data_IF_575438365773
#
_entry.id   IF_575438365773
#
_cell.length_a   1.000
_cell.length_b   1.000
_cell.length_c   1.000
_cell.angle_alpha   90.00
_cell.angle_beta   90.00
_cell.angle_gamma   90.00
#
_symmetry.space_group_name_H-M   'P 1'
#
loop_
_entity.id
_entity.type
_entity.pdbx_description
1 polymer ?
#
# COMPACT_ATOMS: atom_id res chain seq x y z
N UNK A 1 -5.37 55.30 -101.01
CA UNK A 1 -5.79 54.91 -101.25
C UNK A 1 -5.18 53.47 -100.75
N UNK A 2 -6.16 53.05 -99.88
CA UNK A 2 -7.18 51.85 -100.22
C UNK A 2 -6.64 50.55 -98.97
N UNK A 3 -7.48 50.02 -98.01
CA UNK A 3 -7.55 49.75 -96.69
C UNK A 3 -7.38 48.80 -95.93
N UNK A 4 -7.66 49.06 -94.71
CA UNK A 4 -8.76 47.44 -93.76
C UNK A 4 -7.50 46.72 -92.99
N UNK A 5 -7.92 46.89 -91.79
CA UNK A 5 -8.08 46.35 -90.77
C UNK A 5 -8.10 44.35 -90.59
N UNK A 6 -7.53 43.71 -89.87
CA UNK A 6 -8.24 42.29 -88.85
C UNK A 6 -7.65 42.01 -87.78
N UNK A 7 -8.55 42.47 -86.92
CA UNK A 7 -7.88 41.29 -85.33
C UNK A 7 -9.00 40.21 -85.57
N UNK A 8 -7.70 39.32 -85.48
CA UNK A 8 -8.01 38.08 -85.14
C UNK A 8 -7.26 37.44 -83.33
N UNK A 9 -7.77 37.54 -82.31
CA UNK A 9 -8.00 36.72 -81.33
C UNK A 9 -7.61 35.06 -81.40
N UNK A 10 -6.39 34.50 -81.21
CA UNK A 10 -5.99 32.84 -80.86
C UNK A 10 -6.09 33.06 -79.67
N UNK A 11 -6.95 32.14 -78.90
CA UNK A 11 -7.03 31.84 -77.23
C UNK A 11 -5.12 30.70 -77.29
N UNK A 12 -4.77 31.10 -76.37
CA UNK A 12 -3.17 29.89 -76.42
C UNK A 12 -3.96 28.66 -75.39
N UNK A 13 -4.03 27.55 -75.70
CA UNK A 13 -4.11 26.15 -74.71
C UNK A 13 -3.05 26.48 -74.18
N UNK A 14 -3.08 26.38 -72.83
CA UNK A 14 -2.08 26.15 -72.05
C UNK A 14 -1.79 24.32 -71.80
N UNK A 15 -0.64 24.35 -72.85
CA UNK A 15 0.40 22.70 -73.06
C UNK A 15 0.85 22.67 -71.26
N UNK A 16 0.47 21.93 -70.36
CA UNK A 16 1.33 21.66 -69.56
C UNK A 16 2.01 20.58 -70.18
N UNK A 17 3.62 20.60 -70.00
CA UNK A 17 4.83 19.96 -70.24
C UNK A 17 4.35 18.63 -69.50
N UNK A 18 4.99 17.38 -70.50
CA UNK A 18 5.04 16.26 -69.51
C UNK A 18 6.07 16.32 -68.04
N UNK A 19 7.31 16.62 -68.84
CA UNK A 19 8.06 16.71 -67.52
C UNK A 19 7.59 17.88 -66.26
N UNK A 20 6.74 18.41 -66.38
CA UNK A 20 5.75 19.31 -65.01
C UNK A 20 5.14 17.78 -64.31
N UNK A 21 4.18 17.33 -65.21
CA UNK A 21 3.50 16.33 -64.30
C UNK A 21 4.81 14.99 -63.79
N UNK A 22 5.54 14.50 -64.26
CA UNK A 22 6.51 13.92 -63.86
C UNK A 22 7.27 14.29 -62.44
N UNK A 23 7.37 16.04 -62.28
CA UNK A 23 8.07 16.30 -60.85
C UNK A 23 6.95 16.31 -59.76
N UNK A 24 5.94 16.96 -60.38
CA UNK A 24 4.77 16.62 -59.31
C UNK A 24 4.33 14.95 -58.69
N UNK A 25 4.31 14.29 -59.50
CA UNK A 25 4.64 12.61 -59.39
C UNK A 25 5.77 12.33 -58.24
N UNK A 26 6.55 12.52 -58.57
CA UNK A 26 7.77 12.30 -57.85
C UNK A 26 7.71 13.04 -56.67
N UNK A 27 7.41 14.22 -56.61
CA UNK A 27 7.04 15.24 -55.15
C UNK A 27 6.14 14.38 -54.61
N UNK A 28 5.36 13.91 -55.09
CA UNK A 28 3.91 13.21 -54.18
C UNK A 28 4.45 11.74 -53.36
N UNK A 29 5.20 10.99 -54.19
CA UNK A 29 5.92 9.96 -54.07
C UNK A 29 6.66 10.01 -52.92
N UNK A 30 7.61 11.31 -52.92
CA UNK A 30 8.51 11.28 -51.66
C UNK A 30 7.92 11.86 -50.50
N UNK A 31 6.70 12.40 -50.65
CA UNK A 31 5.36 13.23 -49.51
C UNK A 31 5.31 11.69 -48.82
N UNK A 32 4.76 10.68 -49.96
CA UNK A 32 3.96 9.24 -49.49
C UNK A 32 5.38 8.56 -48.68
N UNK A 33 6.18 8.78 -49.09
CA UNK A 33 7.43 7.98 -48.69
C UNK A 33 7.86 8.47 -47.33
N UNK A 34 7.86 9.56 -47.18
CA UNK A 34 8.24 10.54 -45.62
C UNK A 34 7.41 9.87 -44.42
N UNK A 35 5.37 10.50 -45.02
CA UNK A 35 4.68 9.59 -44.16
C UNK A 35 5.10 8.38 -43.61
N UNK A 36 5.18 7.37 -44.78
CA UNK A 36 5.31 6.00 -44.34
C UNK A 36 6.82 6.13 -43.43
N UNK A 37 7.24 6.46 -43.60
CA UNK A 37 8.61 6.17 -42.36
C UNK A 37 8.23 7.35 -41.34
N UNK A 38 7.68 8.18 -41.17
CA UNK A 38 7.13 8.81 -40.15
C UNK A 38 6.10 8.20 -39.16
N UNK A 39 5.12 7.25 -39.97
CA UNK A 39 4.14 6.06 -39.06
C UNK A 39 4.58 4.98 -38.92
N UNK A 40 5.62 4.78 -39.66
CA UNK A 40 6.73 3.42 -39.48
C UNK A 40 7.43 3.28 -38.40
N UNK A 41 8.03 4.65 -37.91
CA UNK A 41 9.00 4.99 -36.79
C UNK A 41 8.11 5.16 -35.53
N UNK A 42 6.62 5.73 -35.60
CA UNK A 42 6.10 5.86 -34.56
C UNK A 42 5.02 4.74 -34.05
N UNK A 43 4.78 3.64 -35.03
CA UNK A 43 4.62 2.26 -34.86
C UNK A 43 5.56 1.66 -34.25
N UNK A 44 7.11 1.85 -34.40
CA UNK A 44 7.62 1.09 -33.40
C UNK A 44 8.50 1.36 -32.65
N UNK A 45 8.25 3.35 -31.86
CA UNK A 45 8.03 3.47 -30.91
C UNK A 45 6.78 3.09 -30.32
N UNK A 46 5.60 2.81 -30.40
CA UNK A 46 4.26 2.22 -29.93
C UNK A 46 4.94 0.89 -28.96
N UNK A 47 5.24 0.13 -30.38
CA UNK A 47 5.74 -1.11 -29.81
C UNK A 47 7.09 -1.11 -28.88
N UNK A 48 7.81 -0.60 -28.90
CA UNK A 48 9.03 -0.81 -28.35
C UNK A 48 8.46 -0.03 -26.35
N UNK A 49 7.53 1.13 -26.30
CA UNK A 49 6.92 1.67 -25.50
C UNK A 49 5.88 0.45 -24.84
N UNK A 50 5.05 -0.35 -25.87
CA UNK A 50 4.39 -1.42 -25.11
C UNK A 50 5.16 -2.30 -24.10
N UNK A 51 6.39 -2.92 -25.51
CA UNK A 51 7.23 -4.08 -25.39
C UNK A 51 7.62 -3.83 -23.72
N UNK A 52 8.62 -2.77 -23.77
CA UNK A 52 8.83 -2.20 -22.46
C UNK A 52 7.87 -1.72 -21.31
N UNK A 53 7.14 -1.42 -21.61
CA UNK A 53 6.08 -1.65 -20.56
C UNK A 53 5.32 -3.12 -20.07
N UNK A 54 5.57 -4.24 -21.05
CA UNK A 54 5.33 -5.68 -20.83
C UNK A 54 6.71 -6.08 -19.97
N UNK A 55 7.54 -5.67 -20.17
CA UNK A 55 8.77 -6.24 -19.73
C UNK A 55 9.13 -5.79 -18.64
N UNK A 56 8.67 -4.44 -17.72
CA UNK A 56 8.77 -4.04 -16.55
C UNK A 56 7.49 -3.24 -16.37
N UNK A 57 6.26 -4.45 -16.05
CA UNK A 57 5.20 -3.94 -15.56
C UNK A 57 5.96 -4.57 -14.14
N UNK A 58 6.66 -3.64 -13.35
CA UNK A 58 6.72 -3.35 -11.86
C UNK A 58 5.68 -3.63 -11.10
N UNK A 59 6.13 -4.93 -9.99
CA UNK A 59 4.63 -5.24 -9.48
C UNK A 59 4.44 -3.61 -8.47
N UNK A 60 3.46 -3.36 -8.72
CA UNK A 60 2.68 -2.12 -7.91
C UNK A 60 2.93 -1.72 -6.37
N UNK A 61 3.69 -1.43 -5.97
CA UNK A 61 4.17 -1.33 -4.45
C UNK A 61 3.32 -0.42 -3.67
N UNK A 62 2.45 -0.96 -2.98
CA UNK A 62 1.32 0.09 -2.01
C UNK A 62 1.78 0.37 -0.64
N UNK A 63 2.94 0.51 -0.49
CA UNK A 63 3.08 0.73 1.42
C UNK A 63 1.63 1.51 2.01
N UNK A 64 1.13 0.92 3.19
CA UNK A 64 0.32 2.29 3.81
C UNK A 64 1.58 2.15 5.12
N UNK A 65 1.46 3.64 5.60
CA UNK A 65 2.61 3.72 6.61
C UNK A 65 1.95 3.76 7.34
N UNK A 66 2.28 3.70 9.35
CA UNK A 66 1.14 3.39 10.18
C UNK A 66 2.06 4.38 11.02
N UNK A 67 1.68 5.64 11.90
CA UNK A 67 2.65 6.34 12.76
C UNK A 67 1.43 6.10 14.34
N UNK A 68 1.76 6.86 15.15
CA UNK A 68 0.90 6.42 16.72
C UNK A 68 1.10 7.91 17.46
N UNK A 69 2.05 8.34 17.51
CA UNK A 69 2.36 9.80 18.55
C UNK A 69 3.54 10.14 17.94
N UNK A 70 3.70 12.26 17.55
CA UNK A 70 4.62 13.11 17.71
C UNK A 70 5.04 13.69 18.44
N UNK A 71 6.00 14.53 18.45
CA UNK A 71 6.77 15.23 19.45
C UNK A 71 7.89 15.92 18.88
N UNK A 72 8.03 17.13 19.63
CA UNK A 72 8.94 18.12 19.03
C UNK A 72 10.63 17.46 19.61
N UNK A 73 10.65 16.40 20.74
CA UNK A 73 11.99 15.72 21.19
C UNK A 73 12.20 14.53 20.45
N UNK A 74 13.28 14.56 21.08
CA UNK A 74 13.98 12.57 20.12
C UNK A 74 12.61 12.11 19.87
N UNK A 75 12.37 10.97 18.88
CA UNK A 75 11.38 9.99 18.91
C UNK A 75 11.85 8.75 19.44
N UNK A 76 11.28 8.11 19.88
CA UNK A 76 11.38 6.60 19.92
C UNK A 76 10.82 5.49 19.85
N UNK A 77 10.62 4.56 20.43
CA UNK A 77 9.31 3.36 19.44
C UNK A 77 8.43 4.07 18.54
N UNK A 78 7.17 4.39 19.37
CA UNK A 78 6.11 4.35 18.92
C UNK A 78 5.66 5.85 18.45
N UNK A 79 6.55 6.69 18.94
CA UNK A 79 6.59 8.66 18.67
C UNK A 79 7.92 9.09 18.09
N UNK A 80 7.29 9.32 16.91
CA UNK A 80 8.00 9.88 16.02
C UNK A 80 8.55 11.24 15.82
N UNK A 81 9.46 12.18 15.95
CA UNK A 81 9.90 13.39 16.11
C UNK A 81 9.49 14.48 14.73
N UNK A 82 8.73 15.07 14.81
CA UNK A 82 7.64 16.18 13.99
C UNK A 82 8.37 16.69 12.48
N UNK A 83 9.95 16.59 12.85
CA UNK A 83 11.00 17.35 11.93
C UNK A 83 11.53 16.34 10.78
N UNK A 84 11.15 14.96 12.10
CA UNK A 84 11.38 13.22 10.87
C UNK A 84 10.27 13.56 9.88
N UNK A 85 8.92 13.51 10.61
CA UNK A 85 7.63 13.27 9.76
C UNK A 85 7.77 14.59 8.70
N UNK A 86 7.82 15.54 8.81
CA UNK A 86 7.84 16.20 7.68
C UNK A 86 8.90 16.21 6.94
N UNK A 87 10.07 15.59 7.10
CA UNK A 87 11.25 14.93 6.24
C UNK A 87 10.11 14.12 4.95
N UNK A 88 9.81 12.90 5.55
CA UNK A 88 9.16 12.06 5.65
C UNK A 88 8.16 12.58 4.48
N UNK A 89 7.33 13.13 4.75
CA UNK A 89 5.95 14.02 3.54
C UNK A 89 6.40 14.43 2.53
N UNK A 90 7.64 15.75 2.61
CA UNK A 90 8.63 16.34 1.67
C UNK A 90 9.15 15.55 0.57
N UNK A 91 9.52 14.16 0.94
CA UNK A 91 10.15 12.78 0.67
C UNK A 91 9.06 12.71 -0.29
N UNK A 92 7.85 11.73 -0.15
CA UNK A 92 6.46 12.06 -0.61
C UNK A 92 6.12 12.38 -1.63
N UNK A 93 5.62 14.06 -1.67
CA UNK A 93 5.67 14.60 -2.72
C UNK A 93 6.54 15.55 -3.29
N UNK A 94 7.84 15.03 -3.07
CA UNK A 94 8.88 15.45 -4.16
C UNK A 94 9.18 14.59 -4.93
N UNK A 95 9.10 13.15 -4.91
CA UNK A 95 9.40 11.75 -5.38
C UNK A 95 8.41 11.02 -5.95
N UNK A 96 7.16 11.87 -6.45
CA UNK A 96 6.01 11.94 -7.15
C UNK A 96 4.95 10.46 -6.66
N UNK A 97 4.91 10.29 -5.54
CA UNK A 97 3.96 9.43 -5.12
C UNK A 97 2.44 10.14 -4.37
N UNK A 98 1.71 8.90 -5.36
CA UNK A 98 0.17 9.95 -5.19
C UNK A 98 -0.22 9.20 -3.46
N UNK A 99 -0.51 10.18 -2.85
CA UNK A 99 -1.00 10.11 -0.95
C UNK A 99 -2.37 9.79 -1.33
N UNK A 100 -3.03 8.55 -1.23
CA UNK A 100 -4.49 8.29 -1.31
C UNK A 100 -5.15 8.18 -0.12
N UNK A 101 -6.27 8.04 -0.16
CA UNK A 101 -6.97 7.74 1.42
C UNK A 101 -7.23 6.31 1.58
N UNK A 102 -7.63 5.66 2.27
CA UNK A 102 -7.66 4.19 2.80
C UNK A 102 -8.66 3.62 1.77
N UNK A 103 -10.01 4.42 1.93
CA UNK A 103 -11.02 3.82 1.43
C UNK A 103 -10.69 3.97 -0.56
N UNK A 104 -10.03 4.88 -0.97
CA UNK A 104 -9.61 5.36 -1.73
C UNK A 104 -8.74 4.02 -2.80
N UNK A 105 -7.83 3.47 -1.86
CA UNK A 105 -6.80 2.12 -1.81
C UNK A 105 -8.08 1.38 -1.75
N UNK A 106 -8.83 0.78 -1.25
CA UNK A 106 -9.80 -0.14 -1.65
C UNK A 106 -10.84 -0.14 -2.85
N UNK A 107 -11.16 0.86 -3.10
CA UNK A 107 -11.68 1.32 -4.14
C UNK A 107 -10.85 0.98 -5.36
N UNK A 108 -9.83 1.16 -5.42
CA UNK A 108 -8.94 1.02 -6.63
C UNK A 108 -8.26 -0.51 -6.80
N UNK A 109 -8.15 -1.29 -5.61
CA UNK A 109 -7.74 -2.94 -5.37
C UNK A 109 -9.10 -3.13 -6.24
N UNK A 110 -10.28 -3.14 -6.07
CA UNK A 110 -11.62 -3.54 -6.17
C UNK A 110 -11.58 -3.33 -7.88
N UNK A 111 -11.45 -2.32 -8.03
CA UNK A 111 -11.50 -1.70 -9.55
C UNK A 111 -9.84 -2.12 -10.25
N UNK A 112 -9.18 -2.76 -9.92
CA UNK A 112 -7.62 -2.80 -10.54
C UNK A 112 -7.32 -1.76 -11.44
N UNK A 113 -7.66 -0.38 -10.29
CA UNK A 113 -7.02 0.77 -11.06
C UNK A 113 -6.58 1.71 -9.84
N UNK A 114 -5.11 2.17 -9.57
CA UNK A 114 -4.38 3.13 -8.87
C UNK A 114 -4.35 3.82 -9.66
N UNK A 115 -3.71 5.66 -8.81
CA UNK A 115 -2.64 6.37 -9.28
C UNK A 115 -0.90 6.01 -8.99
N UNK A 116 -0.19 6.26 -9.77
CA UNK A 116 1.10 5.63 -9.89
C UNK A 116 1.54 6.15 -8.56
N UNK A 117 2.93 5.63 -8.51
CA UNK A 117 3.36 5.71 -7.17
C UNK A 117 2.20 5.52 -5.99
N UNK A 118 1.36 4.88 -6.07
CA UNK A 118 0.30 4.93 -4.51
C UNK A 118 0.69 4.86 -3.10
N UNK A 119 1.18 6.17 -2.02
CA UNK A 119 0.53 5.34 -0.45
C UNK A 119 -0.48 5.97 0.26
N UNK A 120 -0.31 5.54 1.40
CA UNK A 120 -1.35 5.61 1.94
C UNK A 120 -0.84 5.75 3.73
N UNK A 121 -1.44 7.28 4.15
CA UNK A 121 -0.92 7.26 5.68
C UNK A 121 -2.24 6.98 6.65
N UNK A 122 -1.48 6.32 7.85
CA UNK A 122 -2.58 6.21 8.63
C UNK A 122 -1.95 6.82 10.16
N UNK A 123 -2.80 6.76 11.23
CA UNK A 123 -2.30 7.31 12.44
C UNK A 123 -3.15 6.53 13.28
N UNK A 124 -2.51 5.84 14.20
CA UNK A 124 -3.36 4.85 14.88
C UNK A 124 -3.23 5.78 16.61
N UNK A 125 -4.56 5.04 17.67
CA UNK A 125 -4.75 5.72 19.06
C UNK A 125 -5.45 6.47 19.44
N UNK A 126 -5.27 7.92 18.76
CA UNK A 126 -6.09 9.25 18.82
C UNK A 126 -5.49 9.94 19.61
N UNK A 127 -3.96 9.92 19.73
CA UNK A 127 -3.33 10.97 20.62
C UNK A 127 -3.50 12.63 19.99
N UNK A 128 -3.53 13.26 20.73
CA UNK A 128 -3.38 15.17 20.74
C UNK A 128 -2.42 15.13 19.87
N UNK A 129 -0.71 14.81 19.93
CA UNK A 129 -0.42 15.23 19.10
C UNK A 129 -0.49 15.00 17.74
N UNK A 130 -1.28 14.16 17.35
CA UNK A 130 -1.90 14.08 15.98
C UNK A 130 -2.47 15.34 15.47
N UNK A 131 -3.10 16.35 16.13
CA UNK A 131 -4.11 17.43 16.00
C UNK A 131 -3.20 18.38 16.25
N UNK A 132 -2.16 18.67 17.21
CA UNK A 132 -1.37 19.68 17.08
C UNK A 132 -0.39 19.87 16.36
N UNK A 133 0.27 18.29 16.19
CA UNK A 133 1.86 18.70 15.39
C UNK A 133 1.59 18.19 13.83
N UNK A 134 0.61 16.63 13.55
CA UNK A 134 0.86 16.14 12.47
C UNK A 134 -0.11 16.88 11.45
N UNK A 135 -1.28 16.85 11.98
CA UNK A 135 -2.40 17.38 10.64
C UNK A 135 -2.10 18.71 10.33
N UNK A 136 -1.43 19.61 10.87
CA UNK A 136 -0.88 20.79 10.32
C UNK A 136 0.12 20.51 8.84
N UNK A 137 1.01 19.55 8.90
CA UNK A 137 1.89 19.32 8.11
C UNK A 137 0.93 18.54 6.61
N UNK A 138 0.15 17.82 7.43
CA UNK A 138 -0.51 16.74 6.36
C UNK A 138 -1.67 17.87 5.15
N UNK A 139 -2.09 18.96 6.08
CA UNK A 139 -2.91 20.00 5.48
C UNK A 139 -1.78 20.59 4.48
N UNK A 140 -0.55 20.76 4.96
CA UNK A 140 0.34 21.98 3.96
C UNK A 140 1.00 21.04 2.88
N UNK A 141 0.54 19.53 2.91
CA UNK A 141 0.69 18.82 1.85
C UNK A 141 -0.67 18.46 1.23
N UNK A 142 -1.10 18.64 1.61
CA UNK A 142 -2.96 18.18 1.12
C UNK A 142 -2.96 17.20 0.88
N UNK A 143 -2.20 16.10 1.94
CA UNK A 143 -2.14 14.69 2.31
C UNK A 143 -3.25 14.08 2.92
N UNK A 144 -4.01 12.92 2.33
CA UNK A 144 -4.97 12.05 2.80
C UNK A 144 -4.42 11.59 4.39
N UNK A 145 -5.24 11.30 5.34
CA UNK A 145 -4.99 9.74 6.43
C UNK A 145 -6.06 9.12 6.88
N UNK A 146 -5.57 8.21 7.07
CA UNK A 146 -6.82 7.44 8.16
C UNK A 146 -6.30 8.13 9.48
N UNK A 147 -7.17 8.36 10.43
CA UNK A 147 -7.10 8.24 11.71
C UNK A 147 -7.83 6.81 12.65
N UNK A 148 -7.44 5.69 12.72
CA UNK A 148 -7.73 4.79 13.92
C UNK A 148 -7.81 5.05 15.25
N UNK A 149 -8.86 5.12 15.74
CA UNK A 149 -9.27 5.56 16.92
C UNK A 149 -10.43 4.48 18.14
N UNK A 150 -9.56 4.10 18.74
CA UNK A 150 -10.28 3.50 20.68
C UNK A 150 -11.15 4.05 20.84
N UNK A 151 -12.19 4.32 21.00
CA UNK A 151 -13.14 5.10 21.74
C UNK A 151 -13.37 5.67 23.28
N UNK A 152 -12.92 4.31 24.26
CA UNK A 152 -12.64 5.05 25.55
C UNK A 152 -11.64 5.71 25.56
N UNK A 153 -10.20 6.17 24.81
CA UNK A 153 -9.06 7.24 24.78
C UNK A 153 -9.92 8.43 24.83
N UNK A 154 -10.80 8.78 23.56
CA UNK A 154 -11.20 10.04 23.19
C UNK A 154 -11.83 11.06 24.36
N UNK A 155 -11.19 12.12 24.69
CA UNK A 155 -11.77 13.22 25.77
C UNK A 155 -11.56 12.79 26.81
N UNK A 156 -10.58 11.20 27.39
CA UNK A 156 -9.82 10.89 28.29
C UNK A 156 -8.93 12.00 29.57
N UNK A 157 -8.53 12.70 28.74
CA UNK A 157 -7.12 13.31 29.11
C UNK A 157 -6.61 14.23 28.25
N UNK A 158 -5.51 15.01 29.12
CA UNK A 158 -5.29 16.28 28.38
C UNK A 158 -4.35 15.48 26.43
N UNK A 159 -3.57 14.41 26.51
CA UNK A 159 -3.13 13.77 25.81
C UNK A 159 -3.78 13.04 24.32
N UNK A 160 -5.00 12.79 24.95
CA UNK A 160 -6.15 12.44 23.95
C UNK A 160 -6.75 13.28 23.36
N UNK A 161 -7.39 13.40 22.22
CA UNK A 161 -7.89 14.22 20.75
C UNK A 161 -9.83 14.54 21.58
N UNK A 162 -10.03 15.25 21.52
CA UNK A 162 -11.54 15.38 21.04
C UNK A 162 -12.45 14.94 20.06
N UNK A 163 -13.73 15.10 20.76
CA UNK A 163 -14.50 15.04 18.93
C UNK A 163 -14.50 16.11 18.33
N UNK A 164 -14.52 17.43 18.72
CA UNK A 164 -14.11 18.38 18.62
C UNK A 164 -13.32 19.00 17.23
N UNK A 165 -11.84 18.72 17.70
CA UNK A 165 -10.55 18.26 17.00
C UNK A 165 -10.85 17.04 15.86
N UNK A 166 -11.44 16.12 16.51
CA UNK A 166 -11.82 14.94 14.78
C UNK A 166 -12.40 15.43 14.13
N UNK A 167 -13.66 16.17 14.66
CA UNK A 167 -14.66 16.89 13.28
C UNK A 167 -13.87 17.65 12.46
N UNK A 168 -13.00 18.51 13.20
CA UNK A 168 -12.01 19.38 12.59
C UNK A 168 -11.57 18.37 11.50
N UNK A 169 -10.54 17.95 11.64
CA UNK A 169 -9.43 16.89 10.76
C UNK A 169 -10.64 16.19 9.72
N UNK A 170 -11.59 15.56 10.03
CA UNK A 170 -12.64 15.59 8.60
C UNK A 170 -12.88 16.33 7.59
N UNK A 171 -12.85 17.20 7.94
CA UNK A 171 -13.32 18.57 7.07
C UNK A 171 -11.78 18.50 6.53
N UNK A 172 -10.79 18.26 6.36
CA UNK A 172 -10.01 18.52 5.83
C UNK A 172 -8.79 17.08 5.26
N UNK A 173 -9.81 16.02 4.56
CA UNK A 173 -8.84 14.75 3.92
C UNK A 173 -8.55 13.93 4.92
N UNK A 174 -8.78 14.02 6.62
CA UNK A 174 -9.20 13.19 7.50
C UNK A 174 -9.63 11.88 7.58
N UNK A 175 -9.70 10.66 7.14
CA UNK A 175 -10.67 9.27 7.15
C UNK A 175 -10.82 8.97 8.48
N UNK A 176 -11.99 8.35 9.21
CA UNK A 176 -12.09 7.78 10.80
C UNK A 176 -12.37 6.87 10.85
N UNK A 177 -11.33 5.50 11.26
CA UNK A 177 -11.12 4.52 11.19
C UNK A 177 -11.96 3.65 12.65
N UNK A 178 -12.01 2.86 12.90
CA UNK A 178 -12.17 1.88 14.70
C UNK A 178 -10.54 0.87 15.07
N UNK A 179 -10.38 1.29 16.47
CA UNK A 179 -9.43 0.76 16.95
C UNK A 179 -9.92 0.37 18.04
N UNK A 180 -10.80 -0.36 17.77
CA UNK A 180 -11.51 -1.19 19.25
C UNK A 180 -12.50 0.03 20.20
N UNK A 181 -13.34 -0.48 20.87
CA UNK A 181 -13.47 0.28 22.16
C UNK A 181 -12.24 0.79 22.91
N UNK A 182 -11.46 0.07 23.63
CA UNK A 182 -10.64 -0.23 24.73
C UNK A 182 -9.26 -0.73 24.36
N UNK A 183 -8.82 -0.45 23.35
CA UNK A 183 -7.56 -0.80 22.63
C UNK A 183 -6.97 -2.58 23.32
N UNK A 184 -8.09 -3.40 23.36
CA UNK A 184 -7.15 -4.66 24.13
C UNK A 184 -6.92 -5.60 23.20
N UNK A 185 -6.05 -6.17 23.54
CA UNK A 185 -5.66 -7.65 22.86
C UNK A 185 -7.00 -8.46 22.25
N UNK A 186 -6.99 -8.41 21.19
CA UNK A 186 -8.76 -9.24 20.72
C UNK A 186 -8.22 -10.89 21.00
N UNK A 187 -7.33 -11.50 20.79
CA UNK A 187 -6.72 -12.56 20.50
C UNK A 187 -6.58 -13.21 22.66
N UNK A 188 -6.56 -12.38 23.12
CA UNK A 188 -6.01 -12.32 24.71
C UNK A 188 -7.45 -13.16 25.31
N UNK A 189 -7.21 -13.60 26.72
CA UNK A 189 -8.05 -14.15 26.98
C UNK A 189 -8.26 -13.52 28.55
N UNK A 190 -8.77 -13.23 29.04
CA UNK A 190 -8.74 -12.38 30.55
C UNK A 190 -8.65 -13.38 31.34
N UNK A 191 -8.26 -13.59 32.89
CA UNK A 191 -8.24 -14.64 33.51
C UNK A 191 -9.45 -14.75 33.65
N UNK A 192 -9.59 -16.16 33.93
CA UNK A 192 -10.51 -17.45 33.69
C UNK A 192 -11.75 -16.74 33.21
N UNK A 193 -11.62 -16.61 32.06
CA UNK A 193 -13.06 -16.35 31.01
C UNK A 193 -13.24 -17.29 30.36
N UNK A 194 -14.62 -17.55 30.10
CA UNK A 194 -14.63 -18.38 29.59
C UNK A 194 -14.83 -18.30 27.51
N UNK A 195 -15.13 -19.22 26.75
CA UNK A 195 -15.05 -18.81 25.29
C UNK A 195 -16.10 -18.06 25.34
N UNK A 196 -17.74 -17.79 25.84
CA UNK A 196 -18.54 -16.92 25.65
C UNK A 196 -18.28 -16.14 25.99
N UNK A 197 -17.69 -16.28 27.10
CA UNK A 197 -17.41 -14.00 27.57
C UNK A 197 -16.26 -13.51 26.57
N UNK A 198 -15.67 -14.82 26.29
CA UNK A 198 -14.33 -13.90 25.36
C UNK A 198 -15.41 -13.78 24.27
N UNK A 199 -16.13 -14.04 23.53
CA UNK A 199 -16.55 -13.65 22.52
C UNK A 199 -17.41 -12.54 22.21
N UNK A 200 -18.06 -12.44 23.57
CA UNK A 200 -19.01 -11.43 23.60
C UNK A 200 -18.10 -10.23 24.22
N UNK A 201 -17.48 -10.20 24.86
CA UNK A 201 -16.42 -9.01 24.89
C UNK A 201 -15.80 -8.51 23.61
N UNK A 202 -15.60 -9.36 22.69
CA UNK A 202 -14.71 -8.77 21.72
C UNK A 202 -15.75 -8.42 20.46
N UNK A 203 -16.74 -9.62 20.69
CA UNK A 203 -17.62 -8.43 19.80
C UNK A 203 -18.43 -7.02 20.40
N UNK A 204 -18.20 -6.82 21.59
CA UNK A 204 -18.70 -5.86 22.23
C UNK A 204 -17.67 -4.28 21.58
N UNK A 205 -16.28 -5.09 21.75
CA UNK A 205 -14.88 -3.81 21.53
C UNK A 205 -15.15 -3.74 20.26
N UNK A 206 -16.01 -4.50 19.28
CA UNK A 206 -15.96 -4.01 17.72
C UNK A 206 -16.69 -3.74 17.43
N UNK A 207 -18.29 -4.18 17.82
CA UNK A 207 -19.36 -3.06 17.38
C UNK A 207 -19.45 -2.01 18.04
N UNK A 208 -19.87 -1.76 19.68
CA UNK A 208 -19.62 -0.74 20.27
C UNK A 208 -18.93 0.47 19.80
N UNK A 209 -17.52 0.34 19.69
CA UNK A 209 -16.63 1.36 19.05
C UNK A 209 -17.23 1.88 17.52
N UNK A 210 -17.60 0.73 16.60
CA UNK A 210 -18.37 1.73 15.31
C UNK A 210 -19.30 2.32 16.00
N UNK A 211 -20.41 1.90 16.58
CA UNK A 211 -21.69 3.17 17.19
C UNK A 211 -20.87 4.00 17.72
N UNK A 212 -20.75 4.16 18.79
CA UNK A 212 -19.80 5.26 19.43
C UNK A 212 -19.53 6.21 18.41
N UNK A 213 -17.88 5.99 17.65
CA UNK A 213 -17.30 7.06 16.62
C UNK A 213 -18.67 7.60 15.67
N UNK A 214 -19.38 6.70 15.03
CA UNK A 214 -20.42 7.08 14.04
C UNK A 214 -21.67 8.42 14.74
N UNK A 215 -21.97 7.69 16.21
CA UNK A 215 -22.55 8.56 16.88
C UNK A 215 -21.98 9.98 17.04
N UNK A 216 -20.59 10.09 17.43
CA UNK A 216 -20.40 11.12 17.87
C UNK A 216 -20.01 12.26 16.27
N UNK A 217 -19.33 11.22 15.21
CA UNK A 217 -18.83 12.08 14.34
C UNK A 217 -20.11 12.50 12.91
N UNK A 218 -20.83 11.40 13.23
CA UNK A 218 -22.20 11.71 12.15
C UNK A 218 -22.24 11.31 10.93
N UNK A 219 -20.82 10.65 10.58
CA UNK A 219 -20.40 9.86 9.42
C UNK A 219 -20.41 8.39 9.73
N UNK A 220 -20.26 7.45 8.58
CA UNK A 220 -20.14 5.89 8.58
C UNK A 220 -18.61 5.58 8.32
N UNK A 221 -18.29 5.08 9.89
CA UNK A 221 -17.00 4.24 10.16
C UNK A 221 -16.61 3.39 9.27
N UNK A 222 -15.60 2.86 8.22
CA UNK A 222 -15.86 1.90 7.08
C UNK A 222 -14.50 0.71 7.43
N UNK A 223 -13.42 1.50 8.21
CA UNK A 223 -12.40 1.08 8.32
C UNK A 223 -12.29 0.33 9.47
N UNK A 224 -11.20 -0.74 10.13
CA UNK A 224 -11.21 -1.32 11.00
C UNK A 224 -9.49 -1.69 10.96
N UNK A 225 -8.83 -1.39 12.23
CA UNK A 225 -7.63 -1.76 12.39
C UNK A 225 -7.05 -2.54 14.04
N UNK A 226 -5.95 -3.54 13.84
CA UNK A 226 -6.72 -4.78 14.61
C UNK A 226 -5.17 -4.12 15.80
N UNK A 227 -5.94 -3.97 17.03
CA UNK A 227 -5.20 -3.35 18.10
C UNK A 227 -4.23 -4.87 18.15
N UNK A 228 -2.72 -3.35 18.17
CA UNK A 228 -1.07 -4.63 18.12
C UNK A 228 -1.15 -5.50 17.07
N UNK A 229 -1.63 -5.24 15.96
CA UNK A 229 -1.84 -6.00 14.75
C UNK A 229 -1.54 -7.31 14.80
N UNK A 230 -2.49 -7.75 15.92
CA UNK A 230 -3.21 -9.19 16.53
C UNK A 230 -4.64 -9.35 15.69
N UNK A 231 -4.77 -10.81 15.31
CA UNK A 231 -5.57 -11.08 14.22
C UNK A 231 -6.14 -12.73 14.61
N UNK A 232 -6.78 -13.05 14.15
CA UNK A 232 -7.29 -14.63 13.63
C UNK A 232 -8.80 -14.33 12.76
N UNK A 233 -9.25 -15.40 12.45
CA UNK A 233 -10.12 -15.37 11.04
C UNK A 233 -11.67 -14.99 12.19
N UNK A 234 -12.07 -15.35 13.06
CA UNK A 234 -12.68 -15.02 14.07
C UNK A 234 -12.90 -13.39 14.33
N UNK A 235 -11.86 -12.82 14.46
CA UNK A 235 -12.11 -11.25 14.52
C UNK A 235 -12.39 -10.71 13.26
N UNK A 236 -11.69 -11.24 12.31
CA UNK A 236 -11.94 -11.26 10.66
C UNK A 236 -13.89 -10.80 10.29
N UNK A 237 -14.39 -12.03 10.65
CA UNK A 237 -15.66 -12.12 10.43
C UNK A 237 -16.02 -11.46 11.44
N UNK A 238 -15.85 -11.12 13.18
CA UNK A 238 -16.81 -10.18 13.23
C UNK A 238 -16.84 -8.80 12.88
N UNK A 239 -15.78 -8.50 12.09
CA UNK A 239 -15.32 -7.14 12.30
C UNK A 239 -16.47 -7.34 10.33
N UNK A 240 -16.52 -7.88 9.80
CA UNK A 240 -17.42 -7.90 8.54
C UNK A 240 -18.86 -8.08 8.96
N UNK A 241 -19.47 -8.66 9.92
CA UNK A 241 -20.46 -8.69 10.51
C UNK A 241 -20.62 -7.17 11.44
N UNK A 242 -19.75 -6.46 11.72
CA UNK A 242 -20.17 -4.89 11.93
C UNK A 242 -19.96 -4.19 10.91
N UNK A 243 -20.35 -4.43 10.04
CA UNK A 243 -20.41 -3.67 8.71
C UNK A 243 -19.20 -2.98 7.96
N UNK A 244 -17.46 -3.28 8.73
CA UNK A 244 -16.98 -2.65 7.66
C UNK A 244 -16.04 -3.33 6.78
N UNK A 245 -15.85 -2.25 5.91
CA UNK A 245 -15.69 -2.16 4.60
C UNK A 245 -13.79 -2.81 4.29
N UNK A 246 -12.70 -2.60 5.08
CA UNK A 246 -11.40 -2.84 5.10
C UNK A 246 -10.98 -3.24 6.54
N UNK A 247 -10.07 -3.58 6.46
CA UNK A 247 -9.13 -4.40 7.94
C UNK A 247 -7.59 -4.12 7.12
N UNK A 248 -6.91 -4.02 8.32
CA UNK A 248 -5.75 -3.24 8.59
C UNK A 248 -4.56 -4.13 9.62
N UNK A 249 -3.64 -4.77 9.41
CA UNK A 249 -2.84 -5.12 9.87
C UNK A 249 -1.57 -4.71 10.32
N UNK A 250 -0.55 -5.00 11.19
CA UNK A 250 0.75 -5.09 10.88
C UNK A 250 2.04 -5.75 11.22
N UNK A 251 1.91 -6.23 9.58
CA UNK A 251 2.97 -7.54 9.37
C UNK A 251 4.53 -6.83 8.79
N UNK A 252 4.61 -5.69 8.69
CA UNK A 252 5.61 -4.57 8.02
C UNK A 252 5.95 -5.57 6.90
N UNK A 253 5.00 -5.50 6.04
CA UNK A 253 5.06 -5.62 4.49
C UNK A 253 3.96 -4.48 3.98
N UNK A 254 4.56 -4.08 2.55
CA UNK A 254 3.81 -3.37 2.11
C UNK A 254 2.50 -4.18 0.90
N UNK A 255 1.38 -3.45 0.39
CA UNK A 255 0.41 -4.15 -0.43
C UNK A 255 0.77 -4.18 -1.71
N UNK A 256 0.10 -5.06 -2.65
CA UNK A 256 -0.30 -5.09 -4.02
C UNK A 256 -1.10 -4.85 -4.89
N UNK A 257 -1.76 -4.90 -5.88
CA UNK A 257 -3.16 -4.67 -6.71
C UNK A 257 -3.80 -6.37 -6.17
N UNK A 258 -2.81 -7.66 -5.77
CA UNK A 258 -3.74 -8.93 -5.52
C UNK A 258 -3.47 -9.03 -4.19
N UNK A 259 -3.53 -7.87 -3.46
CA UNK A 259 -3.78 -8.30 -1.48
C UNK A 259 -5.32 -8.40 -1.57
N UNK A 260 -5.61 -8.87 -0.78
CA UNK A 260 -6.60 -9.32 0.07
C UNK A 260 -6.89 -8.18 0.71
N UNK A 261 -8.37 -6.97 0.56
CA UNK A 261 -8.34 -5.75 1.15
C UNK A 261 -8.98 -6.19 2.86
N UNK A 262 -9.49 -7.44 2.75
CA UNK A 262 -9.66 -7.89 4.67
C UNK A 262 -8.52 -7.83 5.58
N UNK A 263 -7.19 -8.00 4.38
CA UNK A 263 -5.93 -8.49 5.41
C UNK A 263 -4.30 -7.29 4.71
N UNK A 264 -4.70 -5.76 4.82
CA UNK A 264 -4.18 -5.18 4.83
C UNK A 264 -3.16 -4.76 4.81
N UNK A 265 -1.58 -5.22 4.94
CA UNK A 265 -0.45 -4.70 5.71
C UNK A 265 0.05 -3.63 5.86
N UNK A 266 0.64 -3.02 6.95
CA UNK A 266 0.93 -1.75 7.14
C UNK A 266 2.23 -2.24 7.89
N UNK A 267 3.61 -0.63 7.41
CA UNK A 267 4.62 -0.80 7.83
C UNK A 267 4.61 0.57 8.85
N UNK A 268 4.74 -0.35 10.17
CA UNK A 268 5.03 1.07 11.37
C UNK A 268 6.49 1.45 11.30
N UNK A 269 5.92 2.76 11.15
CA UNK A 269 6.92 3.86 11.39
C UNK A 269 8.01 4.13 13.05
N UNK A 270 8.61 3.73 13.28
CA UNK A 270 9.27 3.70 14.26
C UNK A 270 9.86 4.99 14.11
N UNK A 271 9.76 6.08 16.04
CA UNK A 271 10.58 7.46 15.68
C UNK A 271 11.85 7.12 16.01
N UNK A 272 12.68 6.09 15.68
CA UNK A 272 14.54 5.85 15.76
C UNK A 272 14.73 5.16 13.95
N UNK A 273 13.41 4.96 13.11
CA UNK A 273 13.95 5.19 12.02
C UNK A 273 14.78 6.20 11.05
N UNK A 274 15.95 5.59 10.65
CA UNK A 274 16.92 6.75 9.54
C UNK A 274 15.73 7.05 8.07
N UNK A 275 15.89 7.81 7.44
CA UNK A 275 15.64 7.78 6.80
C UNK A 275 15.65 7.56 5.46
N UNK A 276 16.67 6.84 5.39
CA UNK A 276 17.13 5.68 4.69
C UNK A 276 16.29 4.01 4.82
N UNK A 277 16.08 3.73 5.96
CA UNK A 277 14.75 2.93 6.00
C UNK A 277 13.60 3.44 6.42
N UNK A 278 13.25 4.50 6.16
CA UNK A 278 11.89 4.91 5.47
C UNK A 278 11.92 5.02 3.92
N UNK A 279 13.06 5.10 3.30
CA UNK A 279 12.87 4.71 1.87
C UNK A 279 12.93 3.39 1.33
N UNK A 280 13.69 2.29 2.50
CA UNK A 280 13.62 0.70 2.46
C UNK A 280 12.05 0.17 2.54
N UNK A 281 11.60 0.78 3.43
CA UNK A 281 9.99 0.82 3.65
C UNK A 281 8.92 0.98 2.66
N UNK A 282 9.75 2.30 1.74
CA UNK A 282 8.64 2.44 0.74
C UNK A 282 9.08 1.27 -0.72
N UNK A 283 10.27 0.87 -0.74
CA UNK A 283 10.56 0.26 -1.96
C UNK A 283 10.50 -1.71 -1.96
N UNK A 284 10.08 -1.62 -0.17
CA UNK A 284 10.38 -3.65 0.00
C UNK A 284 9.12 -3.78 -0.84
N UNK A 285 9.75 -4.91 -1.38
CA UNK A 285 9.24 -5.92 -2.08
C UNK A 285 8.46 -6.95 -1.84
N UNK A 286 7.43 -7.60 -2.18
CA UNK A 286 6.86 -9.26 -1.91
C UNK A 286 7.46 -10.21 -2.30
N UNK A 287 7.64 -11.30 -1.26
CA UNK A 287 8.14 -13.06 -1.71
C UNK A 287 6.88 -13.23 -2.41
N UNK A 288 6.46 -13.75 -3.58
CA UNK A 288 5.35 -14.36 -3.65
C UNK A 288 5.52 -16.32 -3.30
N UNK A 289 4.48 -16.46 -2.73
CA UNK A 289 4.33 -17.58 -2.23
C UNK A 289 2.88 -18.35 -2.91
N UNK A 290 3.41 -19.85 -3.21
CA UNK A 290 2.30 -20.62 -3.47
C UNK A 290 1.49 -21.29 -2.29
N UNK A 291 2.60 -21.35 -1.11
CA UNK A 291 1.85 -21.65 0.34
C UNK A 291 2.74 -21.07 1.47
N UNK A 292 2.22 -20.76 2.59
CA UNK A 292 2.56 -20.76 4.17
C UNK A 292 1.73 -21.98 4.67
N UNK A 293 2.48 -21.56 5.92
CA UNK A 293 1.69 -23.05 6.76
C UNK A 293 2.49 -22.41 8.24
N UNK A 294 2.27 -22.26 9.35
CA UNK A 294 0.97 -22.42 9.11
C UNK A 294 -0.26 -21.07 8.32
N UNK A 295 -1.58 -20.73 8.42
CA UNK A 295 -1.92 -20.11 7.57
C UNK A 295 -1.82 -18.60 8.85
N UNK A 296 -1.82 -17.65 7.58
CA UNK A 296 -2.19 -16.32 8.02
C UNK A 296 -3.07 -16.21 8.72
N UNK A 297 -3.22 -15.37 10.43
CA UNK A 297 -3.98 -15.28 11.56
C UNK A 297 -4.37 -16.53 12.15
N UNK A 298 -3.51 -17.72 12.18
CA UNK A 298 -3.66 -19.14 12.78
C UNK A 298 -3.81 -18.63 14.44
N UNK A 299 -4.61 -19.42 14.99
CA UNK A 299 -4.69 -19.94 16.66
C UNK A 299 -4.18 -21.06 16.64
N UNK A 300 -3.19 -22.00 17.39
CA UNK A 300 -3.11 -23.13 17.08
C UNK A 300 -3.06 -23.60 19.16
N UNK A 301 -3.06 -24.36 19.34
CA UNK A 301 -2.43 -25.06 20.39
C UNK A 301 -1.42 -26.03 20.44
N UNK A 302 -1.03 -26.61 19.13
CA UNK A 302 0.41 -27.20 18.76
C UNK A 302 1.80 -26.51 19.30
N UNK A 303 2.53 -26.14 20.56
CA UNK A 303 3.22 -25.95 20.41
C UNK A 303 4.90 -26.00 19.88
N UNK A 304 4.46 -27.01 18.64
CA UNK A 304 5.61 -27.67 18.07
C UNK A 304 5.38 -27.71 16.52
N UNK A 305 4.67 -26.42 16.17
CA UNK A 305 4.33 -26.32 14.78
C UNK A 305 5.58 -26.13 13.65
N UNK A 306 5.30 -26.92 12.66
CA UNK A 306 5.96 -27.18 11.70
C UNK A 306 5.34 -25.09 11.32
N UNK A 307 6.57 -24.32 11.24
CA UNK A 307 6.28 -23.67 10.18
C UNK A 307 7.24 -22.50 8.95
N UNK A 308 6.53 -22.47 8.05
CA UNK A 308 7.39 -22.02 6.41
C UNK A 308 6.15 -21.44 5.43
N UNK A 309 7.48 -21.86 4.14
CA UNK A 309 6.86 -20.81 3.10
C UNK A 309 7.02 -22.19 1.73
N UNK A 310 6.54 -21.79 1.11
CA UNK A 310 7.41 -22.37 -0.66
C UNK A 310 7.09 -21.10 -1.45
N UNK A 311 8.52 -20.63 -1.47
CA UNK A 311 8.83 -19.73 -2.55
C UNK A 311 8.29 -20.22 -3.71
N UNK A 312 7.74 -18.79 -4.45
CA UNK A 312 8.21 -18.76 -6.03
C UNK A 312 8.65 -18.17 -6.86
N UNK A 313 9.76 -17.16 -6.27
CA UNK A 313 10.65 -16.41 -6.72
C UNK A 313 11.70 -16.90 -7.19
N UNK A 314 11.59 -16.52 -8.51
CA UNK A 314 13.27 -17.38 -9.39
C UNK A 314 14.27 -16.54 -8.91
N UNK A 315 14.47 -14.57 -8.92
CA UNK A 315 15.08 -13.78 -8.59
C UNK A 315 15.52 -13.59 -6.93
N UNK A 316 15.59 -14.33 -6.76
CA UNK A 316 15.90 -14.25 -4.77
C UNK A 316 17.84 -14.56 -4.68
N UNK A 317 18.44 -14.31 -4.54
CA UNK A 317 19.43 -14.97 -3.75
C UNK A 317 19.24 -15.32 -2.22
N UNK A 318 19.44 -17.23 -2.80
CA UNK A 318 18.83 -18.06 -1.46
C UNK A 318 20.17 -17.98 -0.51
N UNK A 319 21.03 -17.54 -1.00
CA UNK A 319 21.86 -17.19 0.04
C UNK A 319 22.18 -15.98 1.27
N UNK A 320 21.68 -15.28 0.76
CA UNK A 320 20.34 -13.93 1.33
C UNK A 320 18.88 -14.49 2.09
N UNK A 321 18.83 -15.54 2.15
CA UNK A 321 17.39 -16.13 3.01
C UNK A 321 17.44 -15.90 4.33
N UNK A 322 16.92 -15.19 4.99
CA UNK A 322 16.46 -15.41 6.45
C UNK A 322 15.47 -15.46 7.49
N UNK A 323 15.17 -16.07 8.40
CA UNK A 323 13.60 -16.50 9.01
C UNK A 323 13.70 -15.55 10.25
N UNK A 324 12.83 -14.78 10.67
CA UNK A 324 12.62 -14.37 11.64
C UNK A 324 11.32 -15.12 12.39
N UNK A 325 11.21 -15.12 13.80
CA UNK A 325 10.43 -15.76 14.75
C UNK A 325 9.62 -14.62 16.01
N UNK A 326 8.61 -13.80 15.69
CA UNK A 326 8.57 -12.47 16.72
C UNK A 326 10.03 -11.49 16.99
N UNK A 327 10.52 -11.73 15.84
CA UNK A 327 11.69 -10.22 15.98
C UNK A 327 12.94 -11.09 16.08
N UNK A 328 12.96 -12.60 16.51
CA UNK A 328 14.34 -13.64 16.64
C UNK A 328 14.61 -14.21 15.68
N UNK A 329 16.00 -14.13 15.05
CA UNK A 329 16.62 -14.68 13.81
C UNK A 329 16.59 -16.35 14.19
N UNK A 330 15.86 -17.37 13.83
CA UNK A 330 15.61 -18.84 13.64
C UNK A 330 16.69 -19.39 12.95
N UNK A 331 17.26 -20.98 13.08
CA UNK A 331 17.67 -22.11 12.27
C UNK A 331 16.33 -22.61 10.94
N UNK A 332 16.70 -22.19 10.18
CA UNK A 332 15.64 -22.94 8.43
C UNK A 332 16.47 -23.60 8.45
N UNK A 333 15.51 -24.83 7.80
CA UNK A 333 15.99 -25.61 6.55
C UNK A 333 15.30 -24.88 4.89
N UNK A 334 15.88 -24.91 4.25
CA UNK A 334 16.08 -24.65 2.74
C UNK A 334 16.03 -25.86 1.79
N UNK A 335 15.19 -25.74 1.42
CA UNK A 335 15.04 -26.96 -0.16
C UNK A 335 14.97 -26.57 -1.42
N UNK A 336 16.40 -26.24 -2.22
CA UNK A 336 15.72 -25.88 -3.31
C UNK A 336 15.32 -26.32 -4.47
N UNK A 337 14.72 -27.79 -4.25
CA UNK A 337 14.13 -28.55 -5.22
C UNK A 337 12.35 -28.13 -5.21
N UNK A 338 12.09 -28.10 -4.46
CA UNK A 338 10.75 -27.45 -3.79
C UNK A 338 10.38 -26.15 -3.65
N UNK A 339 11.70 -25.36 -3.20
CA UNK A 339 11.82 -24.22 -2.90
C UNK A 339 11.04 -23.75 -1.52
N UNK A 340 10.72 -25.12 -0.78
CA UNK A 340 10.33 -24.87 0.86
C UNK A 340 11.95 -24.29 1.92
N UNK A 341 11.26 -22.93 2.26
CA UNK A 341 11.78 -22.70 3.26
C UNK A 341 10.50 -22.94 4.57
N UNK A 342 11.63 -23.66 5.97
CA UNK A 342 10.69 -24.22 6.94
C UNK A 342 11.69 -23.93 8.51
N UNK A 343 11.24 -24.33 9.46
CA UNK A 343 11.67 -24.32 10.56
C UNK A 343 10.43 -24.68 11.69
N UNK A 344 11.12 -25.89 12.13
CA UNK A 344 10.16 -26.64 13.54
C UNK A 344 11.01 -25.93 14.76
N UNK A 345 10.64 -25.68 15.96
CA UNK A 345 10.79 -25.40 16.88
C UNK A 345 11.39 -26.50 17.56
N UNK A 346 12.63 -26.66 18.79
CA UNK A 346 13.01 -27.67 19.03
C UNK A 346 12.67 -27.69 21.08
N UNK A 347 11.86 -26.30 21.25
CA UNK A 347 11.36 -25.88 22.34
C UNK A 347 10.07 -25.70 22.49
N UNK A 348 9.01 -25.72 23.21
CA UNK A 348 7.73 -25.65 22.81
C UNK A 348 7.83 -24.01 22.80
N UNK A 349 7.14 -23.45 21.96
CA UNK A 349 6.50 -22.18 21.49
C UNK A 349 5.84 -21.39 22.93
N UNK A 350 6.18 -20.30 23.15
CA UNK A 350 5.65 -19.85 24.61
C UNK A 350 4.40 -19.37 23.74
N UNK A 351 3.39 -19.09 24.52
CA UNK A 351 1.79 -18.88 24.11
C UNK A 351 1.80 -17.31 23.90
N UNK A 352 1.86 -17.16 22.69
CA UNK A 352 1.39 -15.52 22.47
C UNK A 352 1.59 -15.49 20.97
N UNK A 353 1.38 -14.47 20.34
CA UNK A 353 0.84 -13.80 18.92
C UNK A 353 2.81 -13.67 18.61
N UNK A 354 3.41 -14.39 17.16
CA UNK A 354 4.41 -14.35 16.36
C UNK A 354 4.14 -14.09 15.22
N UNK A 355 5.21 -13.09 14.79
CA UNK A 355 5.34 -12.28 13.13
C UNK A 355 6.15 -13.45 12.49
N UNK A 356 6.06 -13.93 11.48
CA UNK A 356 7.15 -14.61 11.28
C UNK A 356 7.37 -13.70 9.94
N UNK A 357 8.49 -13.39 9.66
CA UNK A 357 9.21 -12.93 8.59
C UNK A 357 10.16 -14.04 7.46
N UNK A 358 9.99 -13.85 6.27
CA UNK A 358 11.28 -14.55 5.54
C UNK A 358 11.38 -13.16 4.40
N UNK A 359 12.84 -12.93 4.69
CA UNK A 359 13.39 -11.76 3.74
C UNK A 359 14.30 -12.87 2.74
N UNK A 360 14.66 -12.16 1.75
CA UNK A 360 15.81 -12.34 0.77
C UNK A 360 16.12 -11.05 -0.07
N UNK A 361 16.99 -10.81 -0.30
CA UNK A 361 17.91 -9.95 -1.26
C UNK A 361 17.30 -10.34 -2.84
N UNK A 362 16.85 -9.48 -3.22
CA UNK A 362 16.99 -9.53 -5.07
C UNK A 362 18.07 -8.95 -5.46
N UNK A 363 18.79 -9.44 -6.34
CA UNK A 363 19.83 -9.17 -7.05
C UNK A 363 19.88 -8.43 -8.09
N UNK A 364 18.52 -8.59 -9.12
CA UNK A 364 18.25 -7.54 -10.18
C UNK A 364 17.95 -6.50 -9.76
N UNK A 365 17.09 -6.19 -8.54
CA UNK A 365 15.95 -5.08 -8.27
C UNK A 365 16.77 -3.97 -7.38
N UNK A 366 17.92 -4.47 -6.93
CA UNK A 366 18.78 -4.19 -5.58
C UNK A 366 17.44 -4.00 -4.49
N UNK A 367 16.95 -4.97 -4.04
CA UNK A 367 16.00 -4.43 -2.84
C UNK A 367 16.00 -5.61 -2.09
N UNK A 368 15.30 -5.21 -0.92
CA UNK A 368 15.30 -6.79 -0.02
C UNK A 368 13.44 -6.88 -0.22
N UNK A 369 13.43 -8.01 -0.29
CA UNK A 369 11.62 -8.42 -0.71
C UNK A 369 11.46 -9.44 0.91
N UNK A 370 10.12 -9.62 1.35
CA UNK A 370 9.87 -10.16 2.72
C UNK A 370 8.40 -10.57 2.26
N UNK A 371 8.57 -11.83 3.14
CA UNK A 371 6.82 -12.36 3.31
C UNK A 371 6.67 -12.25 4.73
N UNK A 372 5.68 -12.11 5.10
CA UNK A 372 5.40 -11.83 6.61
C UNK A 372 3.55 -12.17 6.78
N UNK A 373 3.39 -13.04 7.74
CA UNK A 373 2.44 -13.24 8.49
C UNK A 373 2.40 -13.45 9.83
N UNK A 374 1.10 -13.75 10.85
CA UNK A 374 0.87 -13.66 12.12
C UNK A 374 0.64 -15.10 12.42
N UNK A 375 1.15 -15.39 13.58
CA UNK A 375 0.34 -16.69 13.92
C UNK A 375 0.06 -16.44 15.63
N UNK A 376 -0.65 -17.28 16.26
CA UNK A 376 -1.12 -17.04 17.96
C UNK A 376 -0.59 -18.75 18.18
N UNK A 377 0.32 -18.88 19.58
CA UNK A 377 -0.25 -20.19 20.46
C UNK A 377 -0.65 -19.97 21.90
N UNK A 378 -2.01 -20.91 21.61
CA UNK A 378 -2.83 -20.55 22.82
C UNK A 378 -2.28 -21.65 24.25
#
# INVERSE_FOLDING_TARGET
>A
MGPKNKKRHKGFRGVYSPDSLIIHKNKILSLIFILFLYLSTSIFYYHIYQFNNIIYAEETIIPILTYHNFTEDKGDSYKINIDDFEKQMNYLATHNYSVISLSKLLEGLKNNQLPPKPAVITIDDGFKSTYTLAYPLLKKYNFPATLFLYSDFIERNSYSLTWEEIREMIKNNMEIGSHTLSHCNLLQYKNNESYESYISRIKKEIFLSKEILEGKIGIKVKLFAYPYGAYSSIIKDLAIQASYEGIVNANSMNNTLNTDPWSLNRQIIYGNNSNNSFIEILNQQIIPTSKIFPLDGAVLSDQYVKIGAILEDSNIDEKSLNMKLGGAKVKFNFNPEDKEISFTPFKPLIKKSYIINITAYNKSANCTRKKSWLITIN
#
